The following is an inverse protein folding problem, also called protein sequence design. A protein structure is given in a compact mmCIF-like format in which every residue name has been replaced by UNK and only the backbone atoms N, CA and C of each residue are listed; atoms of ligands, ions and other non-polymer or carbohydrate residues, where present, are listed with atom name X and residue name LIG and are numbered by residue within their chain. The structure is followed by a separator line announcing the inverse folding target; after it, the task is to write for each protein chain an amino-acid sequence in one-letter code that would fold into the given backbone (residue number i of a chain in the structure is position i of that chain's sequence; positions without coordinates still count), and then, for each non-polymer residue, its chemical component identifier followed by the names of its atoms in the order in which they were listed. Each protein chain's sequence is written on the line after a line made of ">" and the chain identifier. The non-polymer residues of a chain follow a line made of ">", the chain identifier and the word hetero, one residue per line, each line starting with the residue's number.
data_IF_865632620920
#
_entry.id   IF_865632620920
#
_cell.length_a   1.000
_cell.length_b   1.000
_cell.length_c   1.000
_cell.angle_alpha   90.00
_cell.angle_beta   90.00
_cell.angle_gamma   90.00
#
_symmetry.space_group_name_H-M   'P 1'
#
loop_
_entity.id
_entity.type
_entity.pdbx_description
1 polymer ?
#
# COMPACT_ATOMS: atom_id res chain seq x y z
N UNK A 1 -20.42 0.58 3.66
CA UNK A 1 -19.29 1.70 4.34
C UNK A 1 -18.12 1.51 4.45
N UNK A 2 -17.43 1.57 3.23
CA UNK A 2 -16.37 1.60 3.17
C UNK A 2 -15.73 2.70 1.66
N UNK A 3 -16.41 2.26 0.64
CA UNK A 3 -16.25 3.00 -0.82
C UNK A 3 -17.17 3.99 -0.44
N UNK A 4 -17.60 4.91 0.31
CA UNK A 4 -17.71 6.19 0.28
C UNK A 4 -16.80 6.74 0.75
N UNK A 5 -15.54 6.39 1.77
CA UNK A 5 -14.98 6.89 2.30
C UNK A 5 -13.71 7.18 1.67
N UNK A 6 -13.70 6.09 0.27
CA UNK A 6 -12.27 6.59 -0.85
C UNK A 6 -12.51 7.28 -1.43
N UNK A 7 -13.59 7.63 -1.60
CA UNK A 7 -14.19 8.42 -2.64
C UNK A 7 -14.04 10.25 -2.33
N UNK A 8 -14.77 10.22 -1.15
CA UNK A 8 -14.28 11.37 -0.08
C UNK A 8 -12.59 11.62 -0.29
N UNK A 9 -12.24 10.81 0.17
CA UNK A 9 -10.40 11.32 0.08
C UNK A 9 -10.27 11.43 -1.52
N UNK A 10 -10.43 10.72 -2.10
CA UNK A 10 -10.28 11.38 -4.05
C UNK A 10 -10.52 12.70 -3.90
N UNK A 11 -11.92 13.08 -3.84
CA UNK A 11 -12.25 14.78 -4.12
C UNK A 11 -11.37 15.57 -3.52
N UNK A 12 -11.23 15.49 -2.39
CA UNK A 12 -10.15 16.42 -1.53
C UNK A 12 -8.58 16.43 -2.36
N UNK A 13 -8.32 15.80 -2.56
CA UNK A 13 -6.83 15.81 -3.77
C UNK A 13 -7.12 16.37 -4.72
N UNK A 14 -8.34 16.57 -5.85
CA UNK A 14 -8.08 17.01 -7.09
C UNK A 14 -8.90 18.68 -6.32
N UNK A 15 -9.44 19.20 -5.53
CA UNK A 15 -9.03 20.40 -5.24
C UNK A 15 -8.53 20.94 -4.06
N UNK A 16 -7.33 21.04 -3.92
CA UNK A 16 -6.08 21.46 -3.15
C UNK A 16 -5.05 21.53 -4.16
N UNK A 17 -4.89 22.99 -4.60
CA UNK A 17 -3.89 23.29 -5.51
C UNK A 17 -2.32 22.88 -5.24
N UNK A 18 -1.79 22.28 -6.00
CA UNK A 18 -0.22 21.89 -6.05
C UNK A 18 0.48 22.50 -5.22
N UNK A 19 0.45 22.78 -3.77
CA UNK A 19 1.98 22.90 -3.25
C UNK A 19 2.59 21.95 -3.54
N UNK A 20 3.84 22.79 -3.78
CA UNK A 20 5.38 22.10 -4.18
C UNK A 20 5.84 21.52 -3.28
N UNK A 21 5.33 20.64 -1.95
CA UNK A 21 5.53 19.43 -1.79
C UNK A 21 7.13 19.06 -2.44
N UNK A 22 7.88 19.64 -2.06
CA UNK A 22 9.32 19.10 -2.35
C UNK A 22 9.21 17.70 -1.68
N UNK A 23 9.53 16.84 -2.91
CA UNK A 23 9.19 15.06 -3.27
C UNK A 23 10.38 14.72 -2.36
N UNK A 24 9.87 14.66 -0.74
CA UNK A 24 10.83 13.48 -0.04
C UNK A 24 10.64 12.14 -0.98
N UNK A 25 11.72 12.19 -1.42
CA UNK A 25 11.66 10.49 -2.48
C UNK A 25 11.26 9.34 -1.14
N UNK A 26 10.26 9.29 -0.87
CA UNK A 26 9.81 7.87 -0.31
C UNK A 26 9.74 6.94 -0.87
N UNK A 27 11.39 6.33 -0.57
CA UNK A 27 12.33 5.30 -0.55
C UNK A 27 11.74 4.35 0.05
N UNK A 28 11.65 2.91 -0.37
CA UNK A 28 11.59 2.19 0.58
C UNK A 28 13.12 1.47 1.06
N UNK A 29 12.93 1.18 2.45
CA UNK A 29 13.97 1.33 3.68
C UNK A 29 13.59 -0.40 4.99
N UNK A 30 14.56 -0.95 4.59
CA UNK A 30 14.47 -2.29 5.70
C UNK A 30 13.74 -2.15 6.46
N UNK A 31 13.28 -2.61 7.76
CA UNK A 31 12.92 -2.76 8.56
C UNK A 31 14.06 -2.84 9.90
N UNK A 32 13.55 -1.73 11.18
CA UNK A 32 14.25 -2.29 12.07
C UNK A 32 14.72 -3.46 12.70
N UNK A 33 15.72 -3.64 13.38
CA UNK A 33 15.98 -4.94 14.28
C UNK A 33 14.98 -5.67 14.70
N UNK A 34 14.78 -6.84 14.46
CA UNK A 34 13.49 -7.48 15.68
C UNK A 34 11.80 -7.29 14.76
N UNK A 35 12.06 -6.14 13.80
CA UNK A 35 10.72 -6.16 12.81
C UNK A 35 10.79 -6.56 11.63
N UNK A 36 9.99 -7.07 11.25
CA UNK A 36 9.39 -7.43 10.06
C UNK A 36 8.20 -6.66 8.77
N UNK A 37 8.42 -6.38 7.52
CA UNK A 37 7.93 -5.92 6.86
C UNK A 37 6.82 -6.85 6.44
N UNK A 38 5.09 -6.59 6.24
CA UNK A 38 4.19 -7.61 5.32
C UNK A 38 3.64 -6.60 4.35
N UNK A 39 4.13 -6.93 3.30
CA UNK A 39 3.17 -6.35 2.06
C UNK A 39 2.22 -6.99 1.59
N UNK A 40 0.99 -6.81 1.21
CA UNK A 40 -0.31 -7.47 1.15
C UNK A 40 -0.71 -6.56 0.11
N UNK A 41 -2.05 -7.23 -1.25
CA UNK A 41 -2.77 -6.93 -2.11
C UNK A 41 -3.78 -7.96 -2.23
N UNK A 42 -4.66 -7.60 -2.78
CA UNK A 42 -5.66 -8.92 -3.11
C UNK A 42 -6.44 -8.00 -4.23
N UNK A 43 -6.95 -9.06 -5.21
CA UNK A 43 -7.72 -9.11 -6.91
C UNK A 43 -8.94 -9.80 -6.12
N UNK A 44 -9.95 -8.80 -7.10
CA UNK A 44 -11.40 -9.79 -7.08
C UNK A 44 -10.99 -9.95 -8.64
N UNK A 45 -11.55 -11.61 -9.13
CA UNK A 45 -12.07 -11.65 -10.44
C UNK A 45 -13.59 -11.72 -10.66
N UNK A 46 -14.20 -10.77 -11.68
CA UNK A 46 -15.57 -10.89 -10.81
C UNK A 46 -16.19 -11.62 -11.99
N UNK A 47 -15.87 -11.93 -13.24
CA UNK A 47 -16.07 -12.86 -14.36
C UNK A 47 -16.00 -14.41 -13.39
N UNK A 48 -15.01 -14.78 -12.80
CA UNK A 48 -14.99 -16.54 -12.64
C UNK A 48 -15.72 -16.13 -10.63
N UNK A 49 -15.95 -15.44 -10.09
CA UNK A 49 -16.39 -15.21 -8.32
C UNK A 49 -14.95 -15.49 -7.54
N UNK A 50 -13.95 -15.15 -8.26
CA UNK A 50 -12.84 -15.43 -7.59
C UNK A 50 -12.52 -14.32 -6.78
N UNK A 51 -11.18 -14.60 -5.72
CA UNK A 51 -10.38 -13.83 -5.05
C UNK A 51 -8.61 -14.32 -5.16
N UNK A 52 -8.12 -13.30 -5.71
CA UNK A 52 -6.58 -13.65 -5.17
C UNK A 52 -5.86 -13.02 -3.94
N UNK A 53 -5.07 -13.39 -3.18
CA UNK A 53 -4.75 -12.89 -2.13
C UNK A 53 -3.52 -13.33 -1.91
N UNK A 54 -2.21 -11.86 -2.28
CA UNK A 54 -0.96 -11.81 -2.50
C UNK A 54 -0.33 -11.70 -0.81
N UNK A 55 1.06 -12.36 -0.48
CA UNK A 55 1.24 -11.78 1.01
C UNK A 55 2.44 -11.77 0.61
N UNK A 56 3.68 -10.95 1.19
CA UNK A 56 4.98 -11.08 0.94
C UNK A 56 5.55 -10.15 2.03
N UNK A 57 6.63 -11.10 3.17
CA UNK A 57 6.94 -11.04 4.41
C UNK A 57 8.23 -10.38 4.20
N UNK A 58 8.86 -9.67 4.53
CA UNK A 58 10.13 -9.45 4.83
C UNK A 58 10.59 -9.38 6.12
N UNK A 59 11.98 -10.14 6.44
CA UNK A 59 12.89 -9.50 7.86
C UNK A 59 13.76 -8.27 7.96
N UNK A 60 14.67 -8.03 8.74
CA UNK A 60 14.72 -6.71 9.35
C UNK A 60 15.95 -6.54 8.39
N UNK A 61 16.49 -7.75 7.60
CA UNK A 61 17.57 -7.84 6.93
C UNK A 61 17.17 -6.66 5.85
N UNK A 62 16.00 -7.28 5.13
CA UNK A 62 14.82 -6.54 3.93
C UNK A 62 14.54 -8.08 2.97
N UNK A 63 15.52 -9.20 3.51
CA UNK A 63 15.44 -10.28 2.27
C UNK A 63 14.17 -11.06 2.89
N UNK A 64 13.13 -11.89 1.79
CA UNK A 64 12.20 -12.30 1.69
C UNK A 64 12.65 -13.62 2.90
N UNK A 65 11.24 -13.80 3.74
CA UNK A 65 11.01 -14.77 4.42
C UNK A 65 10.48 -15.89 3.67
N UNK A 66 10.92 -17.05 3.98
CA UNK A 66 10.75 -18.18 3.14
C UNK A 66 10.47 -19.48 4.49
#
# INVERSE_FOLDING_TARGET
>A
MWVEAWKVARWRREGEAVDQVTQSSIAWEKPSREWMKCNTDATIFSDILQIGVGVVLRDDSGEFVR
#
